data_IF_278037001785
#
_entry.id   IF_278037001785
#
_cell.length_a   1.000
_cell.length_b   1.000
_cell.length_c   1.000
_cell.angle_alpha   90.00
_cell.angle_beta   90.00
_cell.angle_gamma   90.00
#
_symmetry.space_group_name_H-M   'P 1'
#
loop_
_entity.id
_entity.type
_entity.pdbx_description
1 polymer ?
#
# COMPACT_ATOMS: atom_id res chain seq x y z
N UNK A 1 2.35 -8.54 -58.01
CA UNK A 1 2.84 -7.06 -57.54
C UNK A 1 2.78 -6.18 -56.94
N UNK A 2 2.64 -5.96 -55.77
CA UNK A 2 2.50 -5.03 -55.05
C UNK A 2 2.97 -5.27 -53.59
N UNK A 3 4.39 -4.64 -53.27
CA UNK A 3 4.84 -4.70 -51.73
C UNK A 3 4.50 -3.37 -51.16
N UNK A 4 4.44 -4.10 -50.11
CA UNK A 4 4.39 -2.52 -48.74
C UNK A 4 4.96 -3.31 -47.85
N UNK A 5 6.26 -2.88 -48.23
CA UNK A 5 7.13 -2.85 -46.96
C UNK A 5 6.98 -1.79 -46.06
N UNK A 6 7.52 -2.16 -44.55
CA UNK A 6 7.97 -1.15 -43.09
C UNK A 6 6.67 -0.92 -42.20
N UNK A 7 7.09 -1.13 -41.31
CA UNK A 7 8.22 -1.28 -40.32
C UNK A 7 7.26 -1.63 -38.56
N UNK A 8 8.55 -2.75 -38.51
CA UNK A 8 8.57 -3.21 -36.96
C UNK A 8 8.80 -1.96 -36.15
N UNK A 9 8.24 -1.51 -35.09
CA UNK A 9 8.75 -0.48 -34.04
C UNK A 9 8.36 -1.27 -33.13
N UNK A 10 9.98 -1.61 -32.67
CA UNK A 10 10.20 -2.62 -31.40
C UNK A 10 10.58 -1.41 -30.63
N UNK A 11 8.88 -0.89 -29.33
CA UNK A 11 9.14 -0.07 -28.61
C UNK A 11 9.64 -0.84 -27.26
N UNK A 12 10.84 -0.60 -26.41
CA UNK A 12 11.03 -1.15 -25.56
C UNK A 12 10.84 -0.52 -24.58
N UNK A 13 10.14 -1.47 -23.69
CA UNK A 13 9.34 -1.16 -21.96
C UNK A 13 10.78 -0.17 -21.76
N UNK A 14 10.80 1.42 -21.33
CA UNK A 14 11.01 1.93 -20.35
C UNK A 14 10.96 2.28 -18.94
N UNK A 15 11.99 1.29 -18.36
CA UNK A 15 12.07 1.47 -16.70
C UNK A 15 11.76 3.15 -16.65
N UNK A 16 11.09 3.47 -16.06
CA UNK A 16 11.07 4.82 -14.80
C UNK A 16 12.51 5.08 -14.75
N UNK A 17 13.91 5.88 -15.37
CA UNK A 17 14.98 5.84 -14.94
C UNK A 17 14.25 7.12 -13.80
N UNK A 18 14.77 6.85 -13.17
CA UNK A 18 14.82 8.56 -11.69
C UNK A 18 15.81 9.15 -12.18
N UNK A 19 15.28 10.60 -12.96
CA UNK A 19 15.85 11.37 -13.47
C UNK A 19 16.91 12.06 -12.90
N UNK A 20 18.16 11.91 -12.35
CA UNK A 20 19.04 12.87 -12.02
C UNK A 20 19.79 13.94 -12.91
N UNK A 21 18.93 15.16 -12.99
CA UNK A 21 19.51 16.55 -13.32
C UNK A 21 20.93 16.65 -12.23
N UNK A 22 21.99 16.47 -13.36
CA UNK A 22 23.54 17.06 -12.19
C UNK A 22 23.66 18.53 -13.12
N UNK A 23 23.90 19.63 -12.13
CA UNK A 23 24.13 20.84 -12.71
C UNK A 23 26.14 21.10 -12.90
N UNK A 24 26.40 21.28 -13.96
CA UNK A 24 27.92 21.71 -13.97
C UNK A 24 27.97 23.04 -14.61
N UNK A 25 28.63 23.85 -13.81
CA UNK A 25 29.63 24.58 -14.24
C UNK A 25 29.95 25.65 -13.02
N UNK A 26 31.54 25.81 -12.93
CA UNK A 26 32.65 26.14 -11.83
C UNK A 26 32.01 28.04 -11.55
N UNK A 27 32.25 28.42 -10.85
CA UNK A 27 33.27 29.25 -10.39
C UNK A 27 33.48 29.56 -8.97
N UNK A 28 34.72 29.56 -8.08
CA UNK A 28 35.17 29.84 -6.49
C UNK A 28 34.42 30.43 -5.64
N UNK A 29 33.55 30.28 -4.57
CA UNK A 29 34.47 31.32 -3.36
C UNK A 29 33.67 29.99 -2.35
N UNK A 30 34.33 29.86 -1.27
CA UNK A 30 33.41 29.03 -0.02
C UNK A 30 33.08 29.60 1.05
N UNK A 31 32.08 29.70 0.77
CA UNK A 31 30.98 30.27 1.99
C UNK A 31 30.23 29.01 2.68
N UNK A 32 30.11 28.97 3.68
CA UNK A 32 29.78 27.84 4.54
C UNK A 32 28.30 27.81 4.78
N UNK A 33 27.52 28.66 4.56
CA UNK A 33 26.44 29.22 4.73
C UNK A 33 25.33 28.47 4.10
N UNK A 34 25.35 27.48 2.73
CA UNK A 34 24.22 26.52 2.35
C UNK A 34 23.55 25.50 2.78
N UNK A 35 24.61 25.14 3.80
CA UNK A 35 24.07 23.63 4.01
C UNK A 35 23.00 23.48 4.99
N UNK A 36 23.19 24.77 6.00
CA UNK A 36 22.10 25.05 7.49
C UNK A 36 20.84 25.34 6.90
N UNK A 37 20.92 26.00 5.68
CA UNK A 37 19.64 26.36 4.99
C UNK A 37 18.92 25.57 4.19
N UNK A 38 19.78 24.13 3.37
CA UNK A 38 19.06 23.15 3.19
C UNK A 38 18.11 22.70 4.07
N UNK A 39 19.18 22.27 5.06
CA UNK A 39 18.40 21.78 6.21
C UNK A 39 17.26 21.35 6.86
N UNK A 40 17.75 23.47 7.21
CA UNK A 40 16.26 24.08 7.69
C UNK A 40 15.31 24.48 7.08
N UNK A 41 15.27 23.58 5.69
CA UNK A 41 14.13 23.79 4.62
C UNK A 41 13.62 22.06 4.57
N UNK A 42 13.92 21.47 4.44
CA UNK A 42 13.98 20.53 4.56
C UNK A 42 13.03 19.89 6.13
N UNK A 43 13.81 20.22 7.33
CA UNK A 43 12.96 20.35 8.20
C UNK A 43 11.97 21.20 8.63
N UNK A 44 11.53 22.00 8.00
CA UNK A 44 10.11 22.77 8.23
C UNK A 44 9.05 21.94 6.91
N UNK A 45 9.54 21.63 5.82
CA UNK A 45 8.74 20.78 5.30
C UNK A 45 8.48 19.03 5.88
N UNK A 46 9.17 18.79 6.49
CA UNK A 46 7.92 17.83 7.73
C UNK A 46 7.50 17.72 8.83
N UNK A 47 6.76 19.64 8.51
CA UNK A 47 6.52 19.63 9.82
C UNK A 47 4.66 19.64 9.73
N UNK A 48 4.47 19.54 8.29
CA UNK A 48 3.10 19.32 8.41
C UNK A 48 2.34 17.93 7.91
N UNK A 49 3.46 16.98 7.79
CA UNK A 49 3.20 15.23 7.46
C UNK A 49 2.66 14.96 8.61
N UNK A 50 1.26 14.18 8.36
CA UNK A 50 0.43 13.84 9.61
C UNK A 50 0.69 12.25 10.04
N UNK A 51 1.16 11.27 9.01
CA UNK A 51 0.85 10.16 9.26
C UNK A 51 3.15 9.88 9.35
N UNK A 52 3.68 9.06 10.25
CA UNK A 52 4.87 8.75 10.45
C UNK A 52 5.03 7.16 10.14
N UNK A 53 5.99 6.98 9.40
CA UNK A 53 6.74 5.78 9.29
C UNK A 53 7.91 5.88 9.84
N UNK A 54 8.78 4.36 10.47
CA UNK A 54 10.08 4.64 10.82
C UNK A 54 11.15 5.06 10.27
N UNK A 55 10.73 5.31 8.72
CA UNK A 55 11.62 5.60 8.13
C UNK A 55 12.87 4.19 7.74
N UNK A 56 13.29 4.99 6.35
CA UNK A 56 14.60 3.69 5.60
C UNK A 56 14.13 3.41 4.48
N UNK A 57 14.33 2.28 4.38
CA UNK A 57 13.92 1.74 3.20
C UNK A 57 12.39 1.30 2.92
N UNK A 58 11.77 0.39 1.70
CA UNK A 58 10.47 0.81 1.35
C UNK A 58 9.65 -0.19 2.31
N UNK A 59 10.47 -1.10 2.73
CA UNK A 59 10.15 -1.93 3.69
C UNK A 59 8.98 -1.40 4.90
N UNK A 60 10.29 -0.65 5.53
CA UNK A 60 9.77 0.64 6.94
C UNK A 60 8.67 1.10 6.14
N UNK A 61 8.02 1.74 5.15
CA UNK A 61 7.52 2.21 4.68
C UNK A 61 5.66 2.52 5.02
N UNK A 62 5.83 0.67 5.33
CA UNK A 62 4.41 0.43 5.30
C UNK A 62 4.12 -0.20 7.11
N UNK A 63 4.68 0.57 8.09
CA UNK A 63 4.77 0.82 9.26
C UNK A 63 4.53 1.90 9.85
N UNK A 64 3.40 1.74 10.89
CA UNK A 64 2.56 3.39 11.74
C UNK A 64 4.06 3.43 12.74
N UNK A 65 5.12 4.73 12.30
CA UNK A 65 6.06 4.83 13.66
C UNK A 65 5.54 4.41 15.02
N UNK A 66 4.45 4.83 15.77
CA UNK A 66 4.16 4.55 17.25
C UNK A 66 4.10 3.63 17.44
N UNK A 67 3.60 2.37 16.41
CA UNK A 67 3.47 1.20 17.10
C UNK A 67 4.83 0.06 16.70
N UNK A 68 5.36 0.71 15.19
CA UNK A 68 6.66 -0.29 14.76
C UNK A 68 7.38 -0.57 16.18
N UNK A 69 8.26 -2.11 16.17
CA UNK A 69 8.86 -2.56 16.86
C UNK A 69 10.36 -3.17 15.99
N UNK A 70 9.85 -3.87 15.12
CA UNK A 70 10.81 -4.66 14.29
C UNK A 70 10.09 -5.06 13.26
N UNK A 71 10.74 -5.38 12.01
CA UNK A 71 9.85 -5.86 10.71
C UNK A 71 9.66 -6.98 11.22
N UNK A 72 8.32 -7.55 10.79
CA UNK A 72 7.60 -8.94 11.15
C UNK A 72 8.06 -9.51 9.81
N UNK A 73 8.01 -10.93 10.37
CA UNK A 73 8.58 -12.08 9.48
C UNK A 73 7.20 -12.10 8.36
N UNK A 74 7.74 -12.72 7.06
CA UNK A 74 6.55 -13.03 6.21
C UNK A 74 5.33 -13.48 6.58
N UNK A 75 5.31 -14.76 7.24
CA UNK A 75 4.29 -15.20 8.33
C UNK A 75 3.62 -14.28 8.84
N UNK A 76 4.33 -14.08 9.78
CA UNK A 76 3.57 -12.63 10.70
C UNK A 76 2.77 -11.52 9.84
N UNK A 77 3.80 -11.23 8.76
CA UNK A 77 2.98 -10.51 7.84
C UNK A 77 1.12 -10.53 7.22
N UNK A 78 1.94 -11.79 6.65
CA UNK A 78 0.62 -12.32 6.09
C UNK A 78 -0.29 -12.48 6.97
N UNK A 79 -0.36 -13.04 8.31
CA UNK A 79 -1.17 -13.58 9.64
C UNK A 79 -1.62 -12.02 9.97
N UNK A 80 -0.74 -11.11 9.92
CA UNK A 80 -1.32 -9.64 10.35
C UNK A 80 -2.16 -9.19 9.15
N UNK A 81 -2.18 -8.95 8.10
CA UNK A 81 -2.49 -8.40 7.27
C UNK A 81 -3.98 -9.41 7.00
N UNK A 82 -4.34 -10.22 6.78
CA UNK A 82 -5.36 -11.21 6.83
C UNK A 82 -6.58 -11.22 8.01
N UNK A 83 -5.89 -11.01 9.17
CA UNK A 83 -6.75 -10.16 9.76
C UNK A 83 -7.41 -8.98 10.11
N UNK A 84 -6.37 -8.46 9.42
CA UNK A 84 -6.36 -6.95 9.52
C UNK A 84 -7.30 -6.13 8.67
N UNK A 85 -7.45 -7.05 7.63
CA UNK A 85 -8.64 -6.43 6.47
C UNK A 85 -9.70 -6.98 6.60
N UNK A 86 -10.03 -8.53 7.35
CA UNK A 86 -11.02 -8.88 7.67
C UNK A 86 -12.10 -7.80 8.97
N UNK A 87 -10.87 -7.58 10.00
CA UNK A 87 -11.27 -6.48 11.02
C UNK A 87 -12.01 -5.13 10.21
N UNK A 88 -11.25 -4.91 9.08
CA UNK A 88 -11.72 -3.65 8.65
C UNK A 88 -12.76 -3.80 8.32
N UNK A 89 -13.02 -4.41 6.74
CA UNK A 89 -14.11 -4.70 6.28
C UNK A 89 -15.58 -5.08 7.40
N UNK A 90 -15.54 -5.98 7.96
CA UNK A 90 -16.40 -6.03 9.34
C UNK A 90 -17.03 -4.71 9.41
N UNK A 91 -15.30 -3.98 10.84
CA UNK A 91 -16.34 -2.66 11.03
C UNK A 91 -16.85 -1.84 10.35
N UNK A 92 -16.20 -1.46 8.82
CA UNK A 92 -17.36 -0.42 7.89
C UNK A 92 -18.30 -1.24 7.92
N UNK A 93 -18.78 -2.47 7.78
CA UNK A 93 -20.31 -3.45 7.32
C UNK A 93 -21.61 -3.45 8.79
N UNK A 94 -20.72 -3.39 10.17
CA UNK A 94 -21.11 -3.15 11.45
C UNK A 94 -22.06 -1.78 11.52
N UNK A 95 -21.39 -0.87 10.95
CA UNK A 95 -21.56 0.40 11.09
C UNK A 95 -22.18 0.88 9.71
N UNK A 96 -22.51 0.00 9.09
CA UNK A 96 -23.51 0.60 7.65
C UNK A 96 -22.53 1.51 6.49
N UNK A 97 -21.34 1.29 6.61
CA UNK A 97 -20.29 2.55 5.74
C UNK A 97 -20.07 1.26 4.71
N UNK A 98 -19.86 2.54 3.45
CA UNK A 98 -18.98 1.82 2.51
C UNK A 98 -17.88 2.22 2.26
N UNK A 99 -17.07 1.38 1.55
CA UNK A 99 -15.38 1.37 1.34
C UNK A 99 -15.66 0.22 0.26
N UNK A 100 -14.88 0.26 -0.54
CA UNK A 100 -14.21 -0.95 -1.10
C UNK A 100 -13.03 -1.18 -1.78
N UNK A 101 -12.11 -2.05 -1.68
CA UNK A 101 -10.60 -2.44 -1.91
C UNK A 101 -10.17 -1.89 -3.51
N UNK A 102 -8.67 -1.56 -3.11
CA UNK A 102 -8.33 -0.92 -4.28
C UNK A 102 -6.93 -1.40 -4.53
N UNK A 103 -6.13 -0.98 -5.84
CA UNK A 103 -4.72 -1.21 -5.95
C UNK A 103 -4.03 -2.39 -5.69
N UNK A 104 -3.11 -3.10 -5.25
CA UNK A 104 -2.69 -4.25 -4.95
C UNK A 104 -3.33 -4.74 -4.40
N UNK A 105 -4.30 -4.52 -3.44
CA UNK A 105 -5.58 -5.36 -2.65
C UNK A 105 -6.61 -6.01 -3.58
N UNK A 106 -7.03 -5.00 -4.46
CA UNK A 106 -8.07 -5.19 -5.76
C UNK A 106 -7.34 -6.52 -6.62
N UNK A 107 -5.83 -6.28 -6.88
CA UNK A 107 -5.27 -7.07 -7.70
C UNK A 107 -5.29 -8.56 -7.20
N UNK A 108 -4.77 -8.36 -5.94
CA UNK A 108 -5.00 -9.78 -5.07
C UNK A 108 -6.20 -10.44 -5.51
N UNK A 109 -7.38 -9.78 -4.83
CA UNK A 109 -8.95 -9.92 -5.41
C UNK A 109 -8.82 -10.67 -6.58
N UNK A 110 -8.35 -10.35 -7.94
CA UNK A 110 -8.67 -10.77 -8.80
C UNK A 110 -8.06 -12.16 -9.21
N UNK A 111 -6.93 -12.54 -8.67
CA UNK A 111 -6.62 -14.17 -8.77
C UNK A 111 -6.96 -15.12 -8.25
N UNK A 112 -7.83 -14.59 -6.82
CA UNK A 112 -8.01 -15.96 -5.57
C UNK A 112 -9.00 -15.46 -4.29
N UNK A 113 -9.30 -13.60 -4.79
CA UNK A 113 -9.91 -12.97 -3.22
C UNK A 113 -9.05 -13.07 -2.17
N UNK A 114 -7.32 -13.00 -2.61
CA UNK A 114 -7.04 -13.38 -1.53
C UNK A 114 -5.55 -12.48 -1.80
N UNK A 115 -4.90 -11.59 -0.67
CA UNK A 115 -4.13 -11.04 -0.88
C UNK A 115 -3.24 -11.36 -2.08
N UNK A 116 -2.07 -10.52 -2.20
CA UNK A 116 -0.64 -10.97 -2.76
C UNK A 116 0.48 -11.46 -1.81
N UNK A 117 1.26 -12.25 -2.18
CA UNK A 117 1.93 -12.85 -0.95
C UNK A 117 2.89 -11.63 -1.00
N UNK A 118 3.77 -11.00 -2.18
CA UNK A 118 4.53 -10.36 -2.25
C UNK A 118 4.44 -8.77 -1.75
N UNK A 119 3.01 -8.76 -1.37
CA UNK A 119 2.29 -7.13 -1.23
C UNK A 119 2.90 -6.94 0.52
N UNK A 120 2.81 -5.45 0.28
CA UNK A 120 3.45 -4.89 1.42
C UNK A 120 2.42 -4.32 2.51
N UNK A 121 1.62 -3.73 1.44
CA UNK A 121 0.35 -2.82 2.39
C UNK A 121 -0.77 -3.51 1.87
N UNK A 122 -1.93 -2.53 2.13
CA UNK A 122 -3.29 -3.21 1.72
C UNK A 122 -3.99 -1.48 1.60
N UNK A 123 -4.75 -1.72 0.57
CA UNK A 123 -5.29 -0.25 0.40
C UNK A 123 -7.04 -0.68 -0.44
N UNK A 124 -7.39 0.41 0.14
CA UNK A 124 -9.33 0.86 0.67
C UNK A 124 -9.00 2.04 -0.09
N UNK A 125 -10.43 2.21 -0.48
CA UNK A 125 -10.87 3.52 -0.85
C UNK A 125 -12.55 3.62 0.00
N UNK A 126 -12.69 4.96 -0.42
CA UNK A 126 -13.97 5.65 0.55
C UNK A 126 -14.52 6.83 -0.23
N UNK A 127 -15.82 6.63 -0.09
CA UNK A 127 -16.34 8.27 -0.50
C UNK A 127 -16.11 9.12 0.08
N UNK A 128 -15.67 10.37 -0.24
CA UNK A 128 -15.82 11.26 0.50
C UNK A 128 -16.92 11.89 1.67
N UNK A 129 -18.23 11.60 1.60
CA UNK A 129 -18.91 12.04 1.98
C UNK A 129 -18.80 10.77 3.75
N UNK A 130 -17.88 9.40 3.21
CA UNK A 130 -18.17 8.50 4.42
C UNK A 130 -16.86 9.08 5.06
N UNK A 131 -15.76 9.16 4.13
CA UNK A 131 -14.63 9.63 4.82
C UNK A 131 -14.72 10.86 6.02
N UNK A 132 -15.45 12.42 5.55
CA UNK A 132 -15.79 13.05 6.64
C UNK A 132 -16.63 12.38 7.61
N UNK A 133 -17.51 11.32 7.31
CA UNK A 133 -18.12 10.93 8.82
C UNK A 133 -17.78 10.00 9.94
N UNK A 134 -16.37 9.18 9.17
CA UNK A 134 -15.11 8.54 9.58
C UNK A 134 -14.56 9.96 10.55
N UNK A 135 -14.11 10.81 9.54
CA UNK A 135 -13.38 12.04 10.86
C UNK A 135 -14.10 12.36 12.02
N UNK A 136 -15.44 12.98 11.54
CA UNK A 136 -16.25 12.94 12.53
C UNK A 136 -16.24 12.22 13.90
N UNK A 137 -17.08 11.02 13.75
CA UNK A 137 -17.45 10.25 14.51
C UNK A 137 -16.58 9.12 15.27
N UNK A 138 -15.55 8.91 13.82
CA UNK A 138 -15.16 7.40 14.36
C UNK A 138 -13.57 7.82 14.66
N UNK A 139 -12.85 8.65 14.33
CA UNK A 139 -11.30 8.81 14.53
C UNK A 139 -10.82 8.66 15.95
N UNK A 140 -9.65 8.38 15.97
CA UNK A 140 -9.34 7.67 17.36
C UNK A 140 -10.21 6.64 17.97
N UNK A 141 -10.56 5.59 17.52
CA UNK A 141 -11.61 4.72 18.07
C UNK A 141 -10.78 3.44 17.34
N UNK A 142 -10.79 2.96 19.04
CA UNK A 142 -10.21 1.44 18.99
C UNK A 142 -11.15 0.44 18.74
N UNK A 143 -11.14 -0.77 17.70
CA UNK A 143 -11.91 -1.31 17.30
C UNK A 143 -11.23 -2.91 17.87
N UNK A 144 -11.61 -3.43 18.66
CA UNK A 144 -11.60 -4.97 19.48
C UNK A 144 -11.92 -6.04 17.82
N UNK A 145 -11.48 -6.45 17.98
CA UNK A 145 -11.89 -7.97 17.00
C UNK A 145 -11.00 -9.41 17.51
N UNK A 146 -12.24 -9.99 17.22
CA UNK A 146 -12.06 -11.74 17.23
C UNK A 146 -12.47 -12.52 16.02
N UNK A 147 -11.48 -13.59 15.49
CA UNK A 147 -11.68 -13.97 14.68
C UNK A 147 -12.70 -14.88 14.25
N UNK A 148 -13.66 -15.45 13.48
CA UNK A 148 -14.85 -16.36 13.82
C UNK A 148 -14.52 -17.32 14.54
N UNK A 149 -13.57 -18.22 14.81
CA UNK A 149 -13.56 -19.64 15.19
C UNK A 149 -12.24 -18.68 16.99
N UNK A 150 -12.49 -17.28 17.03
CA UNK A 150 -12.22 -17.29 18.61
C UNK A 150 -10.76 -17.17 19.12
N UNK A 151 -9.96 -18.18 18.13
CA UNK A 151 -8.50 -18.12 18.59
C UNK A 151 -7.64 -16.77 18.34
N UNK A 152 -8.17 -15.75 17.44
CA UNK A 152 -7.36 -14.79 17.10
C UNK A 152 -7.96 -13.66 17.72
N UNK A 153 -7.63 -12.77 18.49
CA UNK A 153 -7.97 -11.38 19.19
C UNK A 153 -7.25 -10.57 18.92
N UNK A 154 -7.52 -9.07 18.59
CA UNK A 154 -6.83 -8.05 18.01
C UNK A 154 -7.35 -6.62 18.48
N UNK A 155 -6.35 -5.54 18.70
CA UNK A 155 -6.83 -3.94 18.56
C UNK A 155 -6.49 -3.60 17.89
N UNK A 156 -7.29 -2.45 16.99
CA UNK A 156 -6.75 -2.21 15.56
C UNK A 156 -7.41 -0.09 16.08
N UNK A 157 -6.59 0.53 15.56
CA UNK A 157 -6.75 2.04 15.50
C UNK A 157 -7.33 2.76 13.94
N UNK A 158 -8.54 3.35 14.35
CA UNK A 158 -9.01 3.99 12.84
C UNK A 158 -8.50 5.44 13.39
N UNK A 159 -7.48 5.86 12.43
CA UNK A 159 -6.72 7.29 12.56
C UNK A 159 -7.04 8.01 11.84
N UNK A 160 -7.61 9.07 11.43
CA UNK A 160 -8.17 9.72 10.38
C UNK A 160 -7.20 10.92 10.56
N UNK A 161 -6.82 11.60 9.41
CA UNK A 161 -5.80 12.11 9.10
C UNK A 161 -6.61 13.86 9.21
N UNK A 162 -6.29 14.71 9.90
CA UNK A 162 -7.07 15.71 9.78
C UNK A 162 -7.02 17.06 8.65
N UNK A 163 -6.27 16.67 7.84
CA UNK A 163 -6.18 17.43 6.34
C UNK A 163 -7.32 16.72 5.59
N UNK A 164 -8.33 15.18 5.74
CA UNK A 164 -8.89 15.10 5.05
C UNK A 164 -10.28 15.91 4.14
N UNK A 165 -10.15 17.11 4.71
CA UNK A 165 -10.85 18.32 4.08
C UNK A 165 -10.33 19.11 2.63
N UNK A 166 -8.47 19.24 2.27
CA UNK A 166 -8.23 19.75 1.69
C UNK A 166 -8.24 18.15 0.38
N UNK A 167 -9.15 18.33 -0.13
CA UNK A 167 -8.88 16.95 -1.34
C UNK A 167 -7.91 17.01 -2.89
N UNK A 168 -7.66 18.16 -3.07
CA UNK A 168 -6.35 18.69 -4.12
C UNK A 168 -4.90 17.91 -3.22
N UNK A 169 -3.85 17.66 -4.09
CA UNK A 169 -2.64 17.10 -3.34
C UNK A 169 -1.81 17.68 -3.12
N UNK A 170 -1.69 18.94 -2.61
CA UNK A 170 -0.90 20.51 -1.96
C UNK A 170 0.22 19.80 -1.92
N UNK A 171 1.34 20.04 -1.03
CA UNK A 171 2.49 19.64 -0.84
C UNK A 171 2.62 18.72 -0.76
N UNK A 172 1.38 17.47 -1.19
CA UNK A 172 1.97 15.80 -1.18
C UNK A 172 2.51 15.37 0.39
N UNK A 173 2.15 15.94 1.35
CA UNK A 173 2.11 15.04 2.55
C UNK A 173 1.55 14.34 3.52
N UNK A 174 0.05 14.82 2.46
CA UNK A 174 -1.10 13.96 3.18
C UNK A 174 -1.79 13.73 2.29
N UNK A 175 -1.07 12.83 1.51
CA UNK A 175 -1.54 12.13 0.04
C UNK A 175 -2.94 10.95 0.44
N UNK A 176 -2.47 10.05 2.10
CA UNK A 176 -3.16 9.57 2.48
C UNK A 176 -4.21 10.25 3.79
N UNK A 177 -5.66 9.56 3.53
CA UNK A 177 -6.66 10.25 4.57
C UNK A 177 -6.71 9.67 5.52
N UNK A 178 -6.87 8.53 6.09
CA UNK A 178 -6.89 7.75 7.14
C UNK A 178 -6.03 6.13 7.40
N UNK A 179 -6.09 5.81 7.97
CA UNK A 179 -5.44 4.39 8.47
C UNK A 179 -5.74 3.35 9.69
N UNK A 180 -6.11 2.11 9.12
CA UNK A 180 -6.36 1.52 10.32
C UNK A 180 -5.06 0.84 10.58
N UNK A 181 -4.88 0.71 11.73
CA UNK A 181 -3.55 0.14 12.13
C UNK A 181 -3.61 -0.74 13.41
N UNK A 182 -3.00 -1.95 12.95
CA UNK A 182 -2.57 -2.92 14.24
C UNK A 182 -1.93 -2.43 15.24
N UNK A 183 -2.49 -2.07 16.22
CA UNK A 183 -1.29 -1.46 17.28
C UNK A 183 -0.52 -2.77 18.00
N UNK A 184 -0.28 -3.79 17.24
CA UNK A 184 0.87 -4.73 17.98
C UNK A 184 2.15 -4.48 17.19
N UNK A 185 2.10 -4.08 15.78
CA UNK A 185 3.19 -4.36 15.00
C UNK A 185 3.34 -3.06 14.26
N UNK A 186 2.10 -2.02 13.98
CA UNK A 186 2.19 -1.14 13.38
C UNK A 186 2.10 -0.98 11.59
N UNK A 187 1.29 -2.63 11.19
CA UNK A 187 0.95 -2.80 10.04
C UNK A 187 0.20 -1.68 9.70
N UNK A 188 -0.58 -1.41 8.67
CA UNK A 188 -2.13 -0.52 8.56
C UNK A 188 -2.61 -1.07 7.30
N UNK A 189 -3.88 -0.64 6.76
CA UNK A 189 -4.74 -0.96 5.78
C UNK A 189 -4.38 1.33 5.45
N UNK A 190 -4.53 1.78 4.28
CA UNK A 190 -4.57 3.06 3.56
C UNK A 190 -5.89 2.79 3.18
N UNK A 191 -6.43 3.89 4.14
CA UNK A 191 -7.74 4.36 3.61
C UNK A 191 -7.97 5.56 2.50
N UNK A 192 -8.12 5.71 1.56
CA UNK A 192 -7.63 6.84 0.53
C UNK A 192 -9.29 7.45 0.37
N UNK A 193 -10.12 8.57 0.42
CA UNK A 193 -10.82 9.01 -0.09
C UNK A 193 -10.81 9.49 -1.72
N UNK A 194 -12.07 8.93 -1.88
CA UNK A 194 -12.53 9.63 -3.41
C UNK A 194 -13.49 10.84 -3.57
N UNK A 195 -13.32 11.83 -4.07
CA UNK A 195 -14.32 13.21 -4.49
C UNK A 195 -13.83 13.56 -5.98
N UNK A 196 -15.50 14.32 -6.30
CA UNK A 196 -15.36 14.61 -6.99
C UNK A 196 -14.75 16.61 -7.55
N UNK A 197 -13.87 16.60 -7.42
CA UNK A 197 -12.99 17.79 -6.60
C UNK A 197 -12.95 18.61 -8.12
N UNK A 198 -13.33 18.43 -9.18
CA UNK A 198 -13.96 19.39 -10.21
C UNK A 198 -14.87 19.17 -10.98
N UNK A 199 -15.59 19.06 -10.66
CA UNK A 199 -17.42 18.79 -11.22
C UNK A 199 -17.94 19.66 -12.03
N UNK A 200 -17.28 20.88 -11.95
CA UNK A 200 -17.43 22.22 -13.32
C UNK A 200 -17.01 21.99 -14.74
N UNK A 201 -15.58 21.11 -14.63
CA UNK A 201 -14.79 20.98 -15.93
C UNK A 201 -14.69 19.25 -15.81
N UNK A 202 -14.84 18.42 -15.06
CA UNK A 202 -14.60 17.02 -15.23
C UNK A 202 -15.99 16.37 -14.54
N UNK A 203 -16.95 16.57 -14.84
CA UNK A 203 -18.34 16.04 -13.88
C UNK A 203 -18.37 14.31 -13.64
N UNK A 204 -19.01 13.96 -13.19
CA UNK A 204 -18.44 12.44 -12.50
C UNK A 204 -17.14 12.13 -13.03
N UNK A 205 -16.22 12.51 -12.67
CA UNK A 205 -14.94 12.25 -12.41
C UNK A 205 -14.66 12.61 -11.15
N UNK A 206 -13.98 11.20 -10.08
CA UNK A 206 -13.85 11.06 -8.93
C UNK A 206 -12.74 10.92 -8.96
N UNK A 207 -11.66 11.42 -7.84
CA UNK A 207 -10.60 11.53 -7.96
C UNK A 207 -9.97 11.72 -6.10
N UNK A 208 -8.47 10.96 -5.92
CA UNK A 208 -7.58 10.97 -4.99
C UNK A 208 -6.86 12.13 -4.84
N UNK A 209 -5.90 12.26 -3.78
CA UNK A 209 -4.85 13.53 -3.72
C UNK A 209 -3.53 12.60 -4.41
N UNK A 210 -3.50 11.19 -4.80
CA UNK A 210 -2.61 10.92 -5.80
C UNK A 210 -2.67 10.67 -7.46
N UNK A 211 -3.49 11.66 -7.92
CA UNK A 211 -3.68 11.41 -9.47
C UNK A 211 -4.85 10.20 -9.48
N UNK A 212 -5.14 9.36 -8.79
CA UNK A 212 -6.03 8.77 -9.04
C UNK A 212 -7.30 8.92 -9.84
N UNK A 213 -7.66 8.64 -11.05
CA UNK A 213 -9.09 9.52 -11.80
C UNK A 213 -10.15 8.11 -11.98
N UNK A 214 -10.79 8.44 -11.62
CA UNK A 214 -12.21 7.48 -12.08
C UNK A 214 -13.54 7.83 -12.43
N UNK A 215 -14.24 7.41 -13.60
CA UNK A 215 -15.54 8.02 -14.01
C UNK A 215 -16.47 6.88 -13.01
N UNK A 216 -17.34 7.83 -12.75
CA UNK A 216 -18.88 7.27 -11.97
C UNK A 216 -18.95 5.76 -12.44
N UNK A 217 -18.80 6.00 -13.44
CA UNK A 217 -19.76 4.46 -14.14
C UNK A 217 -18.79 3.22 -13.93
N UNK A 218 -17.43 3.17 -14.06
CA UNK A 218 -16.46 3.00 -13.40
C UNK A 218 -16.25 2.45 -11.85
N UNK A 219 -16.74 2.73 -10.82
CA UNK A 219 -16.87 2.91 -9.68
C UNK A 219 -18.39 2.14 -9.67
N UNK A 220 -19.25 2.64 -9.66
CA UNK A 220 -20.45 2.51 -9.84
C UNK A 220 -21.68 2.06 -10.57
N UNK A 221 -22.60 0.79 -9.80
CA UNK A 221 -22.87 0.30 -8.54
C UNK A 221 -21.70 -0.84 -8.36
N UNK A 222 -21.46 -0.59 -7.00
CA UNK A 222 -20.12 -1.69 -6.70
C UNK A 222 -20.43 -2.87 -6.60
N UNK A 223 -19.85 -3.69 -6.34
CA UNK A 223 -20.12 -5.27 -6.80
C UNK A 223 -20.12 -5.68 -5.24
N UNK A 224 -20.46 -6.65 -4.75
CA UNK A 224 -20.53 -7.30 -3.87
C UNK A 224 -20.01 -8.79 -3.85
N UNK A 225 -18.93 -9.04 -3.02
CA UNK A 225 -17.81 -10.49 -3.61
C UNK A 225 -17.32 -10.52 -1.86
N UNK A 226 -16.30 -11.76 -2.06
CA UNK A 226 -15.68 -12.04 -0.98
C UNK A 226 -14.09 -11.74 -0.79
N UNK A 227 -13.61 -10.95 0.42
CA UNK A 227 -11.70 -11.23 0.23
C UNK A 227 -11.72 -11.51 1.69
N UNK A 228 -10.75 -12.63 1.41
CA UNK A 228 -10.13 -13.14 2.36
C UNK A 228 -10.78 -13.91 3.10
N UNK A 229 -12.07 -14.09 2.93
CA UNK A 229 -12.93 -14.95 3.30
C UNK A 229 -14.17 -14.35 4.07
N UNK A 230 -14.40 -12.79 4.22
CA UNK A 230 -15.05 -12.33 4.52
C UNK A 230 -16.18 -11.24 3.57
N UNK A 231 -17.02 -10.45 3.49
CA UNK A 231 -18.09 -10.17 2.51
C UNK A 231 -16.75 -8.69 1.89
N UNK A 232 -16.62 -8.11 0.87
CA UNK A 232 -16.03 -6.98 0.37
C UNK A 232 -16.63 -6.51 -0.84
N UNK A 233 -16.48 -5.42 -0.90
CA UNK A 233 -16.79 -4.91 -2.50
C UNK A 233 -15.63 -4.16 -3.46
N UNK A 234 -15.91 -4.01 -4.46
CA UNK A 234 -15.00 -4.07 -5.74
C UNK A 234 -15.42 -2.68 -6.93
N UNK A 235 -14.95 -2.24 -7.29
CA UNK A 235 -15.45 -0.87 -8.44
C UNK A 235 -16.71 -2.09 -9.40
N UNK A 236 -16.91 -1.48 -10.21
CA UNK A 236 -17.94 -1.86 -11.37
C UNK A 236 -16.75 -2.83 -12.88
N UNK A 237 -16.63 -1.69 -13.01
CA UNK A 237 -15.14 -1.93 -14.32
C UNK A 237 -13.52 -2.01 -13.43
N UNK A 238 -13.97 -3.06 -12.44
CA UNK A 238 -12.22 -3.42 -12.00
C UNK A 238 -11.56 -3.86 -12.42
N UNK A 239 -11.58 -4.52 -13.63
CA UNK A 239 -10.64 -5.46 -14.60
C UNK A 239 -10.47 -4.08 -15.76
N UNK A 240 -11.00 -2.84 -15.81
CA UNK A 240 -10.14 -1.73 -16.58
C UNK A 240 -9.67 -0.98 -15.82
N UNK A 241 -9.99 -0.57 -14.68
CA UNK A 241 -9.02 0.04 -13.27
C UNK A 241 -7.60 -0.83 -13.19
N UNK A 242 -7.76 -2.29 -13.36
CA UNK A 242 -6.58 -2.86 -12.93
C UNK A 242 -5.55 -2.99 -14.16
N UNK A 243 -6.24 -3.18 -15.61
CA UNK A 243 -5.62 -2.60 -16.63
C UNK A 243 -4.43 -1.80 -16.82
N UNK A 244 -5.42 -0.68 -16.15
CA UNK A 244 -4.46 1.00 -16.72
C UNK A 244 -3.91 1.14 -15.50
N UNK A 245 -4.17 0.68 -14.56
CA UNK A 245 -3.16 0.96 -13.28
C UNK A 245 -2.04 0.16 -13.52
N UNK A 246 -1.90 -1.58 -13.75
CA UNK A 246 -0.91 -2.53 -13.82
C UNK A 246 -0.89 -3.17 -14.84
N UNK A 247 -0.91 -2.67 -16.01
CA UNK A 247 -1.63 -3.54 -16.99
C UNK A 247 -1.78 -5.02 -17.88
N UNK A 248 -2.19 -5.29 -18.64
CA UNK A 248 -2.82 -6.59 -18.74
C UNK A 248 -2.09 -7.37 -18.21
N UNK A 249 -0.57 -7.37 -18.54
CA UNK A 249 0.36 -8.31 -17.94
C UNK A 249 -0.11 -8.78 -16.58
N UNK A 250 -0.23 -8.18 -15.51
CA UNK A 250 -0.67 -8.45 -14.07
C UNK A 250 -1.65 -9.00 -13.58
N UNK A 251 -2.79 -9.25 -14.61
CA UNK A 251 -3.99 -10.12 -14.90
C UNK A 251 -3.71 -11.76 -15.52
N UNK A 252 -2.66 -11.86 -16.20
CA UNK A 252 -2.43 -13.17 -16.77
C UNK A 252 -0.86 -13.62 -16.25
N UNK A 253 -0.11 -12.64 -16.30
CA UNK A 253 1.44 -13.83 -16.47
C UNK A 253 1.40 -14.20 -14.77
N UNK A 254 1.36 -15.90 -14.89
CA UNK A 254 1.79 -16.61 -13.98
C UNK A 254 3.03 -16.79 -13.25
N UNK A 255 4.02 -15.69 -13.71
CA UNK A 255 5.35 -15.96 -12.53
C UNK A 255 5.76 -14.11 -12.42
N UNK A 256 5.50 -14.21 -10.63
CA UNK A 256 5.68 -12.94 -10.36
C UNK A 256 6.95 -12.53 -9.37
N UNK A 257 7.61 -11.70 -9.02
CA UNK A 257 7.78 -11.61 -7.65
C UNK A 257 8.61 -13.05 -6.75
N UNK A 258 9.10 -14.23 -7.42
CA UNK A 258 9.76 -15.30 -7.03
C UNK A 258 8.60 -16.27 -6.96
N UNK A 259 7.54 -16.24 -6.79
CA UNK A 259 6.01 -17.29 -6.90
C UNK A 259 5.62 -17.37 -8.40
N UNK A 260 5.00 -18.36 -8.53
CA UNK A 260 4.43 -18.92 -9.67
C UNK A 260 2.56 -19.10 -9.30
N UNK A 261 1.87 -19.21 -10.23
CA UNK A 261 0.18 -19.32 -10.14
C UNK A 261 -0.07 -20.72 -10.33
N UNK A 262 -0.39 -21.49 -8.99
CA UNK A 262 -1.01 -23.12 -9.62
C UNK A 262 -1.76 -22.86 -9.72
N UNK A 263 -1.97 -23.75 -11.10
CA UNK A 263 -4.08 -23.73 -11.37
C UNK A 263 -4.68 -24.56 -10.97
N UNK A 264 -4.17 -25.46 -10.03
CA UNK A 264 -5.01 -26.55 -9.61
C UNK A 264 -5.47 -25.99 -8.32
N UNK A 265 -4.42 -25.95 -7.49
CA UNK A 265 -4.98 -24.92 -5.85
C UNK A 265 -5.32 -23.43 -6.21
N UNK A 266 -5.34 -22.80 -7.36
CA UNK A 266 -5.90 -21.59 -7.32
C UNK A 266 -4.79 -20.61 -6.33
N UNK A 267 -3.74 -20.79 -6.07
CA UNK A 267 -2.97 -20.11 -5.23
C UNK A 267 -1.37 -19.38 -5.70
N UNK A 268 -0.43 -18.38 -5.69
CA UNK A 268 0.31 -18.29 -5.89
C UNK A 268 1.46 -19.03 -4.49
N UNK A 269 2.18 -19.68 -5.27
CA UNK A 269 3.11 -20.65 -4.48
C UNK A 269 4.67 -19.82 -4.95
N UNK A 270 5.44 -20.00 -3.30
CA UNK A 270 6.94 -19.74 -3.77
C UNK A 270 7.72 -20.94 -4.66
N UNK A 271 8.11 -20.06 -5.47
CA UNK A 271 9.29 -20.82 -6.79
C UNK A 271 9.85 -21.41 -5.44
N UNK A 272 10.60 -22.81 -5.62
CA UNK A 272 11.62 -23.61 -4.87
C UNK A 272 13.44 -22.39 -5.04
N UNK A 273 13.28 -21.84 -5.75
CA UNK A 273 14.59 -21.14 -5.85
C UNK A 273 14.53 -19.83 -4.74
N UNK A 274 13.11 -19.47 -4.43
CA UNK A 274 12.68 -18.34 -3.57
C UNK A 274 13.03 -19.03 -2.18
N UNK A 275 12.17 -20.19 -2.34
CA UNK A 275 11.82 -21.08 -0.45
C UNK A 275 13.58 -21.14 -0.58
N UNK A 276 14.58 -21.51 -1.15
CA UNK A 276 15.75 -22.04 -0.80
C UNK A 276 16.61 -21.06 -0.28
N UNK A 277 16.36 -19.84 -1.33
CA UNK A 277 17.00 -18.93 -0.78
C UNK A 277 16.58 -17.93 0.50
N UNK A 278 15.53 -18.24 0.71
CA UNK A 278 14.83 -17.99 2.06
C UNK A 278 15.63 -18.54 3.07
N UNK A 279 15.24 -19.81 3.07
CA UNK A 279 16.21 -20.65 3.93
C UNK A 279 17.33 -20.72 4.42
N UNK A 280 18.62 -20.30 3.08
CA UNK A 280 19.37 -20.26 3.34
C UNK A 280 19.63 -18.80 4.22
N UNK A 281 18.79 -17.58 3.69
CA UNK A 281 18.98 -16.41 4.66
C UNK A 281 18.35 -16.11 6.32
N UNK A 282 17.68 -17.28 6.08
CA UNK A 282 17.46 -17.88 7.90
C UNK A 282 18.27 -18.31 8.43
N UNK A 283 18.95 -19.36 8.25
CA UNK A 283 20.42 -19.83 8.41
C UNK A 283 21.60 -18.52 8.73
N UNK A 284 21.72 -18.31 7.77
CA UNK A 284 23.10 -17.61 7.89
C UNK A 284 22.42 -15.80 8.82
N UNK A 285 21.41 -15.90 9.16
CA UNK A 285 20.77 -15.06 10.32
C UNK A 285 20.98 -15.71 11.51
N UNK A 286 20.24 -16.96 11.65
CA UNK A 286 20.26 -17.44 13.16
C UNK A 286 21.82 -17.56 13.68
N UNK A 287 22.99 -18.32 12.33
CA UNK A 287 24.08 -18.09 12.93
C UNK A 287 24.67 -16.95 13.53
N UNK A 288 24.63 -15.87 12.52
CA UNK A 288 24.76 -14.49 12.77
C UNK A 288 24.58 -14.14 14.16
N UNK A 289 23.05 -14.03 14.66
CA UNK A 289 22.72 -14.03 15.90
C UNK A 289 23.52 -15.43 16.96
N UNK A 290 23.67 -16.28 16.92
CA UNK A 290 24.29 -17.07 17.53
C UNK A 290 25.75 -16.58 17.73
N UNK A 291 26.32 -16.04 17.20
CA UNK A 291 27.72 -15.83 17.03
C UNK A 291 27.86 -14.27 18.22
N UNK A 292 26.97 -13.07 17.77
CA UNK A 292 26.97 -11.86 18.41
C UNK A 292 26.39 -13.11 20.09
N UNK A 293 25.85 -13.55 20.43
CA UNK A 293 25.70 -13.91 21.52
C UNK A 293 26.43 -14.65 22.09
N UNK A 294 27.37 -15.31 21.43
CA UNK A 294 28.42 -15.89 22.05
C UNK A 294 29.57 -15.02 22.29
N UNK A 295 29.92 -13.33 21.58
CA UNK A 295 30.69 -13.02 21.49
C UNK A 295 30.15 -11.54 23.31
N UNK A 296 28.58 -11.60 23.31
CA UNK A 296 28.51 -10.79 24.58
C UNK A 296 28.29 -11.43 25.78
N UNK A 297 28.39 -12.90 25.90
CA UNK A 297 28.57 -13.85 27.09
C UNK A 297 29.64 -14.41 27.17
N UNK A 298 31.21 -13.65 26.46
CA UNK A 298 32.53 -13.54 26.99
C UNK A 298 32.44 -12.48 27.34
N UNK A 299 32.18 -10.95 27.25
CA UNK A 299 32.22 -9.76 27.57
C UNK A 299 31.74 -9.44 29.17
N UNK A 300 30.40 -10.23 29.55
CA UNK A 300 29.83 -10.32 31.24
C UNK A 300 30.85 -11.24 31.67
#
# INVERSE_FOLDING_TARGET
MWLRNITIVLTTAALVTASISTPISSDGTTDTRPVRRAHDVRKREENHKYFHEPGGDMNLGHYDARYFHEVVSDQERTDTQSHMIRAYLDFFREHNLDTWIAHGTLLGWWWNGKRLPWDYDLDTQVADATLHHLGEVYNQTKYQYASADGTVQREYLLDVNPWIWERERGDGANIIDARWIDTRNGLFVDITGLSEIHPDTHPGIWSCKNYHMYRTDELYPMRETMFEGVRAKVPYDYDKILIDEYQEKALIETNFNGHRWDTQLREWVQTEETRAKKEKERKEKEEAKEKEKLEQAKLD
#
